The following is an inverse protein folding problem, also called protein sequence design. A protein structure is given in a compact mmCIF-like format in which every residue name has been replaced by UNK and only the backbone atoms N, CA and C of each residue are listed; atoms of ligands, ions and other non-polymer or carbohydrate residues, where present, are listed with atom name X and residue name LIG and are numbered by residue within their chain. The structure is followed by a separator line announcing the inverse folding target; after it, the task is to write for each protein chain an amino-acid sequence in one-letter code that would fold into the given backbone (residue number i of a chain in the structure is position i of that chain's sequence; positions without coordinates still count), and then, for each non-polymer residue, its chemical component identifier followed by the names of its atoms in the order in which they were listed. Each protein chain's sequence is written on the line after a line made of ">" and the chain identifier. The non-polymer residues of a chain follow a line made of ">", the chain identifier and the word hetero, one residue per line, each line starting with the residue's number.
data_IF_058965269669
#
_entry.id   IF_058965269669
#
_cell.length_a   1.000
_cell.length_b   1.000
_cell.length_c   1.000
_cell.angle_alpha   90.00
_cell.angle_beta   90.00
_cell.angle_gamma   90.00
#
_symmetry.space_group_name_H-M   'P 1'
#
loop_
_entity.id
_entity.type
_entity.pdbx_description
1 polymer ?
#
# COMPACT_ATOMS: atom_id res chain seq x y z
N UNK A 1 4.48 -5.95 -79.10
CA UNK A 1 5.25 -5.55 -77.94
C UNK A 1 4.87 -6.39 -76.24
N UNK A 2 5.93 -7.75 -76.50
CA UNK A 2 5.60 -8.45 -75.35
C UNK A 2 6.13 -8.13 -73.98
N UNK A 3 4.49 -8.15 -73.12
CA UNK A 3 5.05 -8.10 -71.84
C UNK A 3 5.63 -9.26 -70.82
N UNK A 4 6.63 -9.26 -70.58
CA UNK A 4 7.20 -10.05 -69.46
C UNK A 4 6.83 -10.08 -68.09
N UNK A 5 6.02 -10.92 -67.59
CA UNK A 5 5.43 -11.24 -66.50
C UNK A 5 6.52 -12.02 -65.72
N UNK A 6 7.61 -10.94 -64.76
CA UNK A 6 8.34 -11.84 -63.24
C UNK A 6 7.62 -12.02 -62.70
N UNK A 7 7.51 -13.34 -62.44
CA UNK A 7 7.19 -13.99 -61.35
C UNK A 7 7.99 -14.08 -60.12
N UNK A 8 8.09 -12.92 -59.62
CA UNK A 8 8.44 -13.00 -58.23
C UNK A 8 8.12 -14.26 -56.96
N UNK A 9 9.22 -14.90 -56.39
CA UNK A 9 8.54 -15.99 -55.52
C UNK A 9 8.88 -15.45 -54.29
N UNK A 10 7.89 -15.19 -53.64
CA UNK A 10 7.24 -15.22 -52.18
C UNK A 10 7.95 -16.16 -51.07
N UNK A 11 8.75 -15.84 -51.25
CA UNK A 11 9.58 -16.54 -49.55
C UNK A 11 8.93 -16.66 -48.85
N UNK A 12 8.23 -17.35 -48.34
CA UNK A 12 7.26 -17.22 -46.80
C UNK A 12 7.88 -17.69 -45.80
N UNK A 13 9.00 -16.54 -45.00
CA UNK A 13 9.83 -17.08 -43.92
C UNK A 13 8.81 -17.42 -43.00
N UNK A 14 8.82 -18.66 -42.55
CA UNK A 14 8.26 -19.79 -41.62
C UNK A 14 9.42 -19.38 -40.57
N UNK A 15 8.96 -18.07 -39.58
CA UNK A 15 8.98 -17.85 -38.46
C UNK A 15 8.67 -19.24 -37.16
N UNK A 16 9.61 -19.90 -37.14
CA UNK A 16 9.41 -20.81 -36.16
C UNK A 16 8.83 -20.27 -34.66
N UNK A 17 7.78 -19.81 -34.36
CA UNK A 17 7.61 -19.28 -33.31
C UNK A 17 7.50 -20.44 -32.27
N UNK A 18 8.86 -20.47 -31.19
CA UNK A 18 9.02 -21.10 -30.11
C UNK A 18 8.09 -20.49 -29.46
N UNK A 19 6.49 -21.58 -29.27
CA UNK A 19 5.28 -20.87 -28.25
C UNK A 19 6.14 -21.17 -27.13
N UNK A 20 6.15 -20.41 -26.13
CA UNK A 20 6.45 -20.42 -24.55
C UNK A 20 5.41 -20.65 -24.41
N UNK A 21 4.93 -21.92 -23.64
CA UNK A 21 3.80 -22.67 -23.03
C UNK A 21 3.51 -21.21 -21.87
N UNK A 22 2.32 -20.91 -21.89
CA UNK A 22 1.61 -19.70 -20.98
C UNK A 22 1.62 -20.52 -19.55
N UNK A 23 2.45 -19.83 -18.35
CA UNK A 23 1.86 -20.86 -17.08
C UNK A 23 1.49 -19.78 -15.86
N UNK A 24 1.10 -21.11 -14.79
CA UNK A 24 0.54 -19.56 -13.52
C UNK A 24 0.16 -20.54 -12.57
N UNK A 25 0.95 -20.40 -11.19
CA UNK A 25 1.20 -20.71 -9.61
C UNK A 25 0.40 -20.07 -8.78
N UNK A 26 -0.33 -20.50 -8.12
CA UNK A 26 -0.39 -19.40 -6.70
C UNK A 26 0.15 -19.85 -5.84
N UNK A 27 0.21 -18.74 -4.74
CA UNK A 27 1.06 -19.01 -3.33
C UNK A 27 0.14 -19.90 -2.14
N UNK A 28 -1.39 -19.43 -2.65
CA UNK A 28 -2.18 -20.21 -1.49
C UNK A 28 -3.52 -20.47 -2.64
N UNK A 29 -3.91 -21.35 -1.99
CA UNK A 29 -4.90 -22.15 -3.25
C UNK A 29 -6.13 -22.26 -2.23
N UNK A 30 -6.16 -21.66 -1.34
CA UNK A 30 -7.17 -21.37 0.01
C UNK A 30 -7.01 -20.26 0.49
N UNK A 31 -7.54 -19.25 0.85
CA UNK A 31 -7.47 -16.91 1.36
C UNK A 31 -9.05 -17.44 1.84
N UNK A 32 -8.99 -16.23 2.99
CA UNK A 32 -10.56 -14.87 3.37
C UNK A 32 -10.88 -14.55 2.50
N UNK A 33 -11.84 -13.72 2.40
CA UNK A 33 -12.02 -12.39 1.41
C UNK A 33 -11.36 -11.06 1.43
N UNK A 34 -10.97 -11.24 2.54
CA UNK A 34 -9.75 -9.90 3.07
C UNK A 34 -8.08 -10.51 2.34
N UNK A 35 -7.58 -11.59 2.48
CA UNK A 35 -6.80 -12.14 2.06
C UNK A 35 -6.30 -11.06 0.37
N UNK A 36 -5.31 -10.97 0.39
CA UNK A 36 -4.49 -10.86 -1.41
C UNK A 36 -3.95 -12.03 -1.59
N UNK A 37 -4.71 -12.55 -2.81
CA UNK A 37 -4.25 -13.56 -3.51
C UNK A 37 -2.81 -13.12 -3.95
N UNK A 38 -2.03 -14.10 -4.40
CA UNK A 38 -0.73 -13.70 -4.75
C UNK A 38 -0.64 -14.84 -5.60
N UNK A 39 0.29 -14.78 -6.96
CA UNK A 39 0.91 -15.97 -7.72
C UNK A 39 1.94 -15.10 -8.59
N UNK A 40 2.34 -15.80 -9.24
CA UNK A 40 3.32 -16.27 -10.47
C UNK A 40 2.60 -17.06 -11.97
N UNK A 41 2.85 -15.65 -12.76
CA UNK A 41 2.14 -16.46 -14.08
C UNK A 41 3.32 -15.85 -14.79
N UNK A 42 3.25 -16.41 -16.23
CA UNK A 42 4.14 -16.01 -17.16
C UNK A 42 4.19 -14.44 -17.34
N UNK A 43 5.37 -13.52 -17.65
CA UNK A 43 5.46 -12.32 -17.64
C UNK A 43 4.93 -11.44 -18.63
N UNK A 44 3.87 -10.29 -18.37
CA UNK A 44 2.65 -9.64 -18.75
C UNK A 44 1.38 -10.29 -19.29
N UNK A 45 1.33 -11.51 -19.42
CA UNK A 45 -0.47 -12.19 -19.07
C UNK A 45 -1.01 -12.18 -18.64
N UNK A 46 -2.26 -11.82 -18.67
CA UNK A 46 -3.67 -11.56 -17.99
C UNK A 46 -4.03 -12.88 -17.17
N UNK A 47 -4.11 -12.32 -16.02
CA UNK A 47 -4.30 -13.74 -14.77
C UNK A 47 -6.38 -13.37 -14.95
N UNK A 48 -6.83 -14.07 -15.43
CA UNK A 48 -8.32 -14.10 -14.75
C UNK A 48 -8.53 -14.86 -13.79
N UNK A 49 -9.13 -14.73 -12.44
CA UNK A 49 -10.14 -15.51 -11.51
C UNK A 49 -11.62 -15.40 -12.27
N UNK A 50 -12.47 -16.62 -12.36
CA UNK A 50 -13.23 -16.26 -12.78
C UNK A 50 -14.40 -17.72 -11.86
N UNK A 51 -15.13 -16.96 -11.20
CA UNK A 51 -16.67 -18.24 -10.46
C UNK A 51 -17.81 -18.00 -11.56
N UNK A 52 -18.90 -18.19 -11.10
CA UNK A 52 -20.04 -18.50 -11.54
C UNK A 52 -20.62 -16.86 -11.54
N UNK A 53 -20.46 -16.03 -10.72
CA UNK A 53 -20.85 -14.69 -10.62
C UNK A 53 -20.38 -13.79 -11.07
N UNK A 54 -19.04 -13.71 -11.18
CA UNK A 54 -17.69 -12.32 -11.10
C UNK A 54 -16.56 -12.97 -11.83
N UNK A 55 -16.13 -12.08 -12.36
CA UNK A 55 -14.78 -12.10 -13.54
C UNK A 55 -14.19 -11.19 -12.78
N UNK A 56 -12.77 -11.55 -12.27
CA UNK A 56 -11.98 -10.55 -12.37
C UNK A 56 -10.11 -10.94 -13.10
N UNK A 57 -9.82 -9.14 -13.47
CA UNK A 57 -8.63 -9.67 -14.47
C UNK A 57 -7.69 -8.86 -13.75
N UNK A 58 -6.54 -9.39 -13.75
CA UNK A 58 -5.09 -8.71 -13.81
C UNK A 58 -4.09 -8.67 -14.55
N UNK A 59 -3.23 -8.15 -14.50
CA UNK A 59 -1.61 -8.37 -15.53
C UNK A 59 -0.67 -8.72 -14.34
N UNK A 60 -0.03 -9.82 -14.77
CA UNK A 60 1.23 -10.21 -14.40
C UNK A 60 2.46 -9.30 -14.65
N UNK A 61 2.90 -8.41 -13.70
CA UNK A 61 4.01 -7.46 -14.08
C UNK A 61 5.42 -8.13 -15.02
N UNK A 62 6.33 -7.02 -15.23
CA UNK A 62 7.77 -7.96 -15.86
C UNK A 62 8.68 -9.30 -15.14
N UNK A 63 7.89 -9.28 -13.85
CA UNK A 63 8.57 -10.48 -13.21
C UNK A 63 7.91 -11.24 -12.98
N UNK A 64 6.99 -11.80 -13.67
CA UNK A 64 5.67 -12.22 -13.63
C UNK A 64 4.57 -12.14 -12.36
N UNK A 65 4.94 -11.69 -11.61
CA UNK A 65 4.26 -11.60 -10.06
C UNK A 65 2.84 -10.98 -10.33
N UNK A 66 1.74 -11.47 -9.77
CA UNK A 66 0.38 -10.46 -10.05
C UNK A 66 -0.35 -10.56 -8.60
N UNK A 67 -1.38 -10.04 -8.49
CA UNK A 67 -2.06 -9.86 -6.78
C UNK A 67 -3.79 -9.25 -7.21
N UNK A 68 -4.54 -10.14 -6.37
CA UNK A 68 -5.95 -9.85 -6.63
C UNK A 68 -6.50 -9.51 -4.74
N UNK A 69 -7.16 -8.77 -4.50
CA UNK A 69 -7.85 -8.54 -3.85
C UNK A 69 -9.49 -8.34 -3.75
N UNK A 70 -10.55 -8.31 -2.21
CA UNK A 70 -11.51 -8.58 -2.68
C UNK A 70 -12.46 -8.87 -3.41
N UNK A 71 -11.90 -10.86 -3.83
CA UNK A 71 -12.03 -11.78 -3.90
C UNK A 71 -13.73 -12.53 -3.17
N UNK A 72 -15.14 -12.45 -3.57
CA UNK A 72 -15.97 -12.74 -2.80
C UNK A 72 -15.61 -14.56 -2.38
N UNK A 73 -16.39 -14.82 -1.82
CA UNK A 73 -16.60 -16.48 -0.99
C UNK A 73 -17.01 -17.10 -2.28
N UNK A 74 -16.33 -18.23 -2.32
CA UNK A 74 -16.51 -18.54 -3.69
C UNK A 74 -14.92 -19.72 -4.26
N UNK A 75 -15.61 -20.11 -5.33
CA UNK A 75 -14.66 -21.30 -5.80
C UNK A 75 -14.18 -20.91 -7.29
N UNK A 76 -12.94 -20.00 -7.52
CA UNK A 76 -12.64 -19.21 -8.64
C UNK A 76 -11.59 -20.19 -9.24
N UNK A 77 -12.02 -20.33 -10.50
CA UNK A 77 -11.02 -20.94 -11.62
C UNK A 77 -9.69 -19.93 -11.83
N UNK A 78 -8.28 -19.91 -11.50
CA UNK A 78 -7.68 -19.08 -12.16
C UNK A 78 -6.62 -19.35 -13.21
N UNK A 79 -6.89 -18.76 -14.14
CA UNK A 79 -6.19 -18.91 -15.69
C UNK A 79 -5.36 -17.70 -15.83
N UNK A 80 -3.78 -17.66 -16.37
CA UNK A 80 -3.15 -16.94 -16.99
C UNK A 80 -3.26 -17.33 -18.88
N UNK A 81 -3.46 -15.88 -19.31
CA UNK A 81 -3.13 -16.05 -21.10
C UNK A 81 -2.64 -14.54 -21.22
N UNK A 82 -1.77 -14.91 -22.28
CA UNK A 82 -0.73 -14.53 -23.29
C UNK A 82 -0.39 -14.98 -24.35
N UNK A 83 -0.68 -14.04 -25.55
CA UNK A 83 -0.75 -14.32 -27.33
C UNK A 83 -1.75 -15.35 -27.50
N UNK A 84 -2.59 -15.87 -27.14
CA UNK A 84 -3.87 -16.76 -27.72
C UNK A 84 -3.64 -17.95 -26.75
N UNK A 85 -2.01 -18.05 -26.08
CA UNK A 85 -2.07 -19.30 -24.95
C UNK A 85 -2.37 -19.21 -24.16
N UNK A 86 -3.44 -20.53 -23.55
CA UNK A 86 -3.65 -20.41 -21.80
C UNK A 86 -3.04 -20.97 -20.88
N UNK A 87 -2.51 -21.10 -20.02
CA UNK A 87 -2.39 -21.80 -18.71
C UNK A 87 -3.34 -23.14 -17.94
N UNK A 88 -2.57 -24.00 -17.47
CA UNK A 88 -3.86 -24.63 -17.00
C UNK A 88 -4.36 -24.30 -15.90
N UNK A 89 -5.81 -24.23 -15.64
CA UNK A 89 -6.53 -24.07 -14.53
C UNK A 89 -6.10 -24.32 -13.22
N UNK A 90 -6.26 -23.04 -12.00
CA UNK A 90 -5.96 -23.65 -10.78
C UNK A 90 -7.25 -23.07 -10.20
N UNK A 91 -7.43 -24.13 -9.04
CA UNK A 91 -8.82 -24.03 -8.36
C UNK A 91 -8.13 -23.04 -6.84
N UNK A 92 -9.05 -21.59 -6.93
CA UNK A 92 -8.92 -21.12 -5.77
C UNK A 92 -10.67 -21.05 -4.74
N UNK A 93 -10.22 -21.07 -3.61
CA UNK A 93 -10.90 -20.91 -2.96
C UNK A 93 -11.46 -19.57 -1.68
N UNK A 94 -11.87 -18.86 -1.90
CA UNK A 94 -12.00 -17.71 -0.90
C UNK A 94 -13.07 -18.40 0.08
N UNK A 95 -13.02 -18.32 1.26
CA UNK A 95 -13.30 -18.42 2.91
C UNK A 95 -14.53 -16.53 2.91
N UNK A 96 -15.57 -17.02 3.36
CA UNK A 96 -15.81 -16.68 3.94
C UNK A 96 -15.34 -16.28 5.15
N UNK A 97 -14.67 -14.71 5.79
CA UNK A 97 -14.58 -14.52 7.35
C UNK A 97 -15.34 -14.82 8.11
N UNK A 98 -14.93 -15.58 9.24
CA UNK A 98 -15.68 -15.72 10.26
C UNK A 98 -16.22 -14.40 10.94
N UNK A 99 -16.46 -14.02 10.83
CA UNK A 99 -17.21 -12.59 11.42
C UNK A 99 -16.85 -12.92 12.85
N UNK A 100 -16.38 -12.02 13.55
CA UNK A 100 -15.87 -12.19 15.02
C UNK A 100 -17.41 -11.73 15.48
N UNK A 101 -18.37 -13.06 15.38
CA UNK A 101 -19.37 -13.35 16.53
C UNK A 101 -19.21 -14.69 17.33
N UNK A 102 -19.52 -14.12 18.71
CA UNK A 102 -19.40 -15.30 19.47
C UNK A 102 -17.74 -15.36 20.22
N UNK A 103 -17.56 -14.54 20.57
CA UNK A 103 -16.74 -14.69 22.21
C UNK A 103 -18.10 -14.58 22.91
N UNK A 104 -18.59 -15.44 23.42
CA UNK A 104 -19.21 -15.77 24.54
C UNK A 104 -18.90 -15.07 25.74
N UNK A 105 -19.29 -14.02 26.00
CA UNK A 105 -19.00 -13.09 27.47
C UNK A 105 -19.05 -14.11 28.80
N UNK A 106 -17.87 -14.68 29.17
CA UNK A 106 -18.26 -14.94 30.76
C UNK A 106 -16.43 -14.82 31.06
N UNK A 107 -16.66 -13.71 32.15
CA UNK A 107 -15.36 -13.77 33.68
C UNK A 107 -14.73 -12.99 32.91
N UNK A 108 -14.82 -11.68 33.07
CA UNK A 108 -13.15 -10.92 34.39
C UNK A 108 -14.02 -9.02 34.45
N UNK A 109 -15.16 -9.16 35.11
CA UNK A 109 -15.90 -7.82 35.69
C UNK A 109 -15.50 -8.04 36.62
N UNK A 110 -14.22 -7.49 37.70
CA UNK A 110 -14.09 -7.45 38.43
C UNK A 110 -12.77 -6.39 38.81
N UNK A 111 -12.71 -6.01 38.06
CA UNK A 111 -11.46 -4.53 38.49
C UNK A 111 -11.34 -3.14 38.08
N UNK A 112 -12.35 -2.75 37.97
CA UNK A 112 -12.52 -0.95 37.81
C UNK A 112 -13.70 -0.14 39.17
N UNK A 113 -14.24 -1.26 39.69
CA UNK A 113 -15.45 -0.47 40.70
C UNK A 113 -15.04 -0.06 41.99
N UNK A 114 -13.27 0.41 42.00
CA UNK A 114 -12.71 0.58 43.36
C UNK A 114 -12.19 1.83 43.66
N UNK A 115 -12.22 3.07 42.74
CA UNK A 115 -11.65 4.30 42.40
C UNK A 115 -12.14 5.22 42.65
N UNK A 116 -13.63 5.31 42.63
CA UNK A 116 -14.01 6.84 43.55
C UNK A 116 -15.11 6.32 44.27
N UNK A 117 -14.56 6.64 45.87
CA UNK A 117 -15.51 7.42 46.94
C UNK A 117 -14.53 7.14 47.96
N UNK A 118 -13.79 7.85 48.38
CA UNK A 118 -13.38 9.14 50.07
C UNK A 118 -12.27 9.79 49.35
N UNK A 119 -12.84 10.87 49.33
CA UNK A 119 -13.38 12.24 50.74
C UNK A 119 -12.04 12.62 50.71
N UNK A 120 -11.70 13.45 50.49
CA UNK A 120 -11.59 15.23 51.26
C UNK A 120 -11.15 15.38 52.58
N UNK A 121 -10.41 15.87 52.56
CA UNK A 121 -10.39 16.67 53.89
C UNK A 121 -8.97 17.84 53.76
N UNK A 122 -9.03 19.10 53.22
CA UNK A 122 -9.92 20.29 53.74
C UNK A 122 -8.08 21.14 54.59
N UNK A 123 -8.25 22.64 54.07
CA UNK A 123 -7.90 23.80 55.20
C UNK A 123 -6.31 23.89 55.06
N UNK A 124 -5.18 24.97 55.29
CA UNK A 124 -6.06 26.30 55.33
C UNK A 124 -5.09 27.69 55.05
N UNK A 125 -4.89 28.88 54.66
CA UNK A 125 -4.61 30.22 55.28
C UNK A 125 -3.30 30.42 54.39
N UNK A 126 -3.40 31.50 54.28
CA UNK A 126 -2.99 33.31 54.66
C UNK A 126 -1.19 33.41 53.82
N UNK A 127 -0.96 34.83 53.45
CA UNK A 127 -1.24 35.93 53.08
C UNK A 127 0.06 36.78 52.68
N UNK A 128 0.04 37.48 51.65
CA UNK A 128 1.03 39.21 51.60
C UNK A 128 1.93 38.69 51.63
N UNK A 129 2.41 39.74 50.54
CA UNK A 129 3.21 40.70 49.96
C UNK A 129 4.60 40.31 49.49
N UNK A 130 4.81 41.70 49.01
CA UNK A 130 6.16 42.60 48.23
C UNK A 130 7.51 41.89 47.47
N UNK A 131 7.79 42.72 46.57
CA UNK A 131 7.54 43.59 45.85
C UNK A 131 9.17 43.57 44.81
N UNK A 132 8.82 44.07 43.35
CA UNK A 132 9.84 44.82 42.50
C UNK A 132 11.47 44.65 42.11
N UNK A 133 11.23 45.30 40.95
CA UNK A 133 12.64 45.79 40.69
C UNK A 133 13.25 44.70 39.60
N UNK A 134 13.60 45.16 38.31
CA UNK A 134 13.64 46.17 37.24
C UNK A 134 14.43 46.06 36.12
N UNK A 135 13.89 46.32 34.89
CA UNK A 135 14.42 46.81 33.51
C UNK A 135 15.98 46.90 33.22
N UNK A 136 15.63 46.65 32.03
CA UNK A 136 15.66 47.35 30.83
C UNK A 136 15.84 46.77 29.23
N UNK A 137 14.95 47.38 28.59
CA UNK A 137 15.40 47.86 27.08
C UNK A 137 15.76 46.85 25.77
N UNK A 138 15.36 46.77 24.92
CA UNK A 138 14.85 47.67 23.86
C UNK A 138 15.45 47.83 22.33
N UNK A 139 15.14 48.00 21.81
CA UNK A 139 15.47 48.25 20.19
C UNK A 139 15.51 46.45 19.01
N UNK A 140 14.45 46.63 18.01
CA UNK A 140 13.59 47.46 17.17
C UNK A 140 14.92 47.00 16.02
N UNK A 141 14.12 46.92 14.41
CA UNK A 141 14.39 46.87 13.16
C UNK A 141 15.60 47.08 12.53
N UNK A 142 15.08 45.94 11.47
CA UNK A 142 15.29 45.98 10.07
C UNK A 142 16.37 46.17 9.27
N UNK A 143 16.95 44.98 8.61
CA UNK A 143 17.52 45.89 6.75
C UNK A 143 16.99 44.71 6.24
N UNK A 144 16.52 44.58 5.31
CA UNK A 144 16.58 43.67 4.02
C UNK A 144 17.88 44.14 2.55
N UNK A 145 18.24 43.05 1.89
CA UNK A 145 18.56 43.31 1.18
C UNK A 145 18.63 42.09 0.19
N UNK A 146 18.31 42.45 -1.13
CA UNK A 146 18.13 41.61 -2.10
C UNK A 146 19.37 42.08 -3.03
N UNK A 147 19.43 40.66 -3.59
CA UNK A 147 20.15 40.65 -5.13
C UNK A 147 20.92 39.93 -5.51
N UNK A 148 20.12 39.23 -6.46
CA UNK A 148 20.95 39.05 -7.99
C UNK A 148 21.53 38.30 -7.89
N UNK A 149 21.86 37.06 -8.79
CA UNK A 149 22.28 37.18 -10.30
C UNK A 149 22.05 35.48 -10.74
N UNK A 150 21.79 35.29 -12.10
CA UNK A 150 21.21 34.14 -12.97
C UNK A 150 22.44 33.56 -13.21
N UNK A 151 22.24 32.13 -14.06
CA UNK A 151 22.51 31.27 -15.49
C UNK A 151 23.64 30.31 -15.11
N UNK A 152 23.53 29.35 -15.51
CA UNK A 152 22.37 28.54 -16.99
C UNK A 152 23.22 27.32 -16.81
N UNK A 153 21.96 26.08 -17.64
CA UNK A 153 22.34 24.86 -18.26
C UNK A 153 23.22 23.98 -17.65
N UNK A 154 22.49 22.42 -17.20
CA UNK A 154 22.32 21.97 -18.11
C UNK A 154 21.42 20.29 -17.67
N UNK A 155 20.58 20.23 -18.23
CA UNK A 155 20.05 18.72 -18.71
C UNK A 155 21.28 17.74 -18.84
N UNK A 156 21.01 16.38 -17.68
CA UNK A 156 21.30 15.84 -17.68
C UNK A 156 20.23 14.35 -17.61
N UNK A 157 19.26 14.32 -18.09
CA UNK A 157 18.78 12.34 -18.02
C UNK A 157 19.54 12.23 -18.51
N UNK A 158 20.18 11.72 -17.47
CA UNK A 158 20.70 9.74 -17.52
C UNK A 158 19.97 8.82 -17.20
N UNK A 159 19.14 8.29 -18.38
CA UNK A 159 18.58 7.36 -18.16
C UNK A 159 19.68 6.55 -18.35
N UNK A 160 20.43 5.73 -17.62
CA UNK A 160 21.10 4.71 -17.99
C UNK A 160 20.44 3.45 -17.26
N UNK A 161 19.62 2.99 -18.24
CA UNK A 161 19.64 1.36 -18.24
C UNK A 161 20.49 0.57 -17.96
N UNK A 162 20.90 0.04 -16.73
CA UNK A 162 21.39 -0.98 -16.56
C UNK A 162 20.65 -1.91 -15.59
N UNK A 163 21.26 -3.34 -16.19
CA UNK A 163 20.75 -4.89 -15.36
C UNK A 163 21.11 -4.72 -14.18
N UNK A 164 20.16 -3.53 -13.03
CA UNK A 164 20.82 -3.15 -11.45
C UNK A 164 20.82 -4.42 -10.88
N UNK A 165 21.48 -5.13 -10.02
CA UNK A 165 21.93 -5.68 -8.88
C UNK A 165 21.47 -4.55 -8.19
N UNK A 166 20.34 -4.22 -7.35
CA UNK A 166 19.81 -3.26 -6.18
C UNK A 166 21.49 -2.83 -5.48
N UNK A 167 21.44 -1.63 -5.07
CA UNK A 167 21.87 -0.78 -4.30
C UNK A 167 21.69 -0.86 -2.93
N UNK A 168 22.65 -0.94 -1.99
CA UNK A 168 22.45 -1.15 -0.64
C UNK A 168 21.70 -0.37 -0.25
N UNK A 169 21.64 1.13 -0.66
CA UNK A 169 20.70 1.51 -0.30
C UNK A 169 19.08 1.42 -0.55
N UNK A 170 19.09 0.57 -1.66
CA UNK A 170 17.58 0.29 -2.18
C UNK A 170 17.47 -1.17 -1.76
N UNK A 171 18.09 -1.82 -0.86
CA UNK A 171 17.88 -3.17 -0.03
C UNK A 171 17.95 -2.88 1.71
N UNK A 172 18.15 -1.38 1.86
CA UNK A 172 17.95 -1.46 3.37
C UNK A 172 16.46 -0.15 2.99
N UNK A 173 16.71 0.48 2.14
CA UNK A 173 15.12 0.61 1.78
C UNK A 173 13.65 0.24 1.84
N UNK A 174 14.06 -1.04 1.26
CA UNK A 174 13.02 -1.93 1.18
C UNK A 174 12.68 -2.64 1.97
N UNK A 175 13.86 -3.23 3.45
CA UNK A 175 12.96 -3.79 4.58
C UNK A 175 12.76 -2.89 5.56
N UNK A 176 12.75 -1.27 5.01
CA UNK A 176 12.14 -0.35 6.23
C UNK A 176 10.60 -0.38 5.72
N UNK A 177 10.34 -0.29 4.51
CA UNK A 177 9.11 -0.07 3.90
C UNK A 177 8.46 -1.38 3.76
N UNK A 178 9.26 -2.36 4.10
CA UNK A 178 8.61 -3.79 4.69
C UNK A 178 8.10 -3.66 6.12
N UNK A 179 8.78 -3.26 6.70
CA UNK A 179 8.80 -3.18 8.29
C UNK A 179 7.54 -1.83 8.80
N UNK A 180 7.66 -1.05 7.75
CA UNK A 180 6.40 0.23 7.76
C UNK A 180 4.89 -0.21 7.33
N UNK A 181 5.34 -1.12 5.94
CA UNK A 181 3.97 -1.86 5.79
C UNK A 181 3.31 -2.65 6.71
N UNK A 182 4.15 -3.98 7.03
CA UNK A 182 3.47 -5.04 7.53
C UNK A 182 3.30 -4.77 9.34
N UNK A 183 3.92 -3.78 10.06
CA UNK A 183 4.08 -3.74 11.45
C UNK A 183 3.32 -2.06 11.49
N UNK A 184 3.34 -1.13 10.84
CA UNK A 184 2.35 0.03 11.21
C UNK A 184 1.38 0.06 10.35
N UNK A 185 0.98 -0.97 9.53
CA UNK A 185 -0.30 -0.82 8.64
C UNK A 185 -0.81 -0.10 7.76
N UNK A 186 0.38 0.77 7.00
CA UNK A 186 0.63 2.16 6.50
C UNK A 186 0.25 1.81 5.06
N UNK A 187 -0.37 3.20 4.08
CA UNK A 187 -0.49 3.42 3.08
C UNK A 187 0.74 3.27 2.46
N UNK A 188 0.34 2.73 1.17
CA UNK A 188 1.97 2.74 0.18
C UNK A 188 2.00 3.97 -0.06
N UNK A 189 1.04 4.62 -0.12
CA UNK A 189 1.68 6.52 -0.23
C UNK A 189 2.53 6.85 1.26
N UNK A 190 1.76 6.57 1.97
CA UNK A 190 2.48 6.65 3.51
C UNK A 190 4.02 6.21 4.08
N UNK A 191 4.09 4.69 3.14
CA UNK A 191 5.29 3.92 3.20
C UNK A 191 6.44 4.86 2.40
N UNK A 192 6.14 5.29 1.21
CA UNK A 192 7.12 6.12 0.58
C UNK A 192 7.53 7.36 1.24
N UNK A 193 6.28 8.08 1.58
CA UNK A 193 6.51 9.37 2.27
C UNK A 193 7.63 9.02 3.51
N UNK A 194 7.42 8.18 4.32
CA UNK A 194 8.01 7.81 5.81
C UNK A 194 9.61 7.52 4.97
N UNK A 195 9.67 7.07 4.11
CA UNK A 195 11.27 6.44 3.58
C UNK A 195 12.29 8.01 2.91
N UNK A 196 11.37 8.47 2.40
CA UNK A 196 11.86 9.73 1.84
C UNK A 196 11.84 10.88 2.99
N UNK A 197 11.24 10.93 3.94
CA UNK A 197 11.54 11.99 4.71
C UNK A 197 12.39 12.25 5.52
N UNK A 198 13.13 13.43 5.64
CA UNK A 198 14.48 14.04 6.10
C UNK A 198 13.85 13.55 7.59
N UNK A 199 13.17 13.32 8.59
CA UNK A 199 12.60 13.08 9.78
C UNK A 199 12.02 11.56 10.07
N UNK A 200 12.34 11.04 8.53
CA UNK A 200 11.91 9.84 8.76
C UNK A 200 12.93 8.72 8.50
N UNK A 201 13.14 7.97 7.46
CA UNK A 201 14.65 7.36 6.93
C UNK A 201 15.44 8.43 6.04
N UNK A 202 15.31 9.52 5.08
CA UNK A 202 15.91 10.07 4.60
C UNK A 202 16.23 9.51 3.14
N UNK A 203 15.91 8.30 2.49
CA UNK A 203 16.26 7.45 1.68
C UNK A 203 16.03 8.80 0.22
N UNK A 204 16.77 8.17 -0.73
CA UNK A 204 16.61 8.82 -2.07
C UNK A 204 14.99 8.69 -2.49
N UNK A 205 14.89 9.45 -3.09
CA UNK A 205 13.01 9.27 -4.04
C UNK A 205 13.54 7.92 -4.81
N UNK A 206 14.60 7.58 -5.20
CA UNK A 206 15.02 6.39 -6.31
C UNK A 206 14.82 5.27 -5.54
N UNK A 207 15.50 5.35 -4.37
CA UNK A 207 15.06 3.91 -3.29
C UNK A 207 13.89 3.60 -2.92
N UNK A 208 13.11 4.52 -2.35
CA UNK A 208 12.37 4.74 -2.00
C UNK A 208 10.97 3.73 -2.83
N UNK A 209 11.34 4.70 -4.29
CA UNK A 209 10.36 4.10 -5.24
C UNK A 209 10.66 2.20 -5.43
N UNK A 210 12.18 1.82 -5.74
CA UNK A 210 12.63 1.17 -5.53
C UNK A 210 11.95 -0.17 -4.81
N UNK A 211 11.82 0.08 -3.34
CA UNK A 211 11.36 -0.30 -2.39
C UNK A 211 9.62 -0.36 -2.39
N UNK A 212 9.14 0.68 -2.81
CA UNK A 212 7.46 0.49 -3.08
C UNK A 212 7.28 -0.81 -4.33
N UNK A 213 8.42 -0.57 -5.51
CA UNK A 213 7.88 -1.72 -6.27
C UNK A 213 8.07 -3.23 -5.69
N UNK A 214 9.33 -3.28 -5.02
CA UNK A 214 9.45 -4.45 -4.83
C UNK A 214 8.81 -5.05 -3.43
N UNK A 215 7.98 -4.32 -2.30
CA UNK A 215 7.14 -4.92 -2.15
C UNK A 215 6.02 -5.33 -2.41
N UNK A 216 6.15 -6.81 -2.47
CA UNK A 216 5.19 -7.72 -3.03
C UNK A 216 4.62 -8.53 -2.23
N UNK A 217 4.69 -8.53 -0.76
CA UNK A 217 4.13 -9.39 0.32
C UNK A 217 2.76 -8.30 1.08
N UNK A 218 3.09 -7.40 0.98
CA UNK A 218 1.82 -6.51 1.34
C UNK A 218 0.64 -6.75 1.18
N UNK A 219 -0.48 -7.21 1.75
CA UNK A 219 -1.87 -6.90 1.50
C UNK A 219 -2.29 -5.02 1.76
N UNK A 220 -2.88 -4.17 0.82
CA UNK A 220 -2.98 -3.09 1.61
C UNK A 220 -4.15 -2.72 1.42
N UNK A 221 -5.29 -3.31 1.40
CA UNK A 221 -6.51 -3.70 1.48
C UNK A 221 -6.56 -4.10 3.23
N UNK A 222 -5.82 -5.33 3.38
CA UNK A 222 -6.22 -5.48 4.71
C UNK A 222 -5.31 -4.33 5.87
N UNK A 223 -4.01 -3.97 5.37
CA UNK A 223 -4.17 -2.09 6.08
C UNK A 223 -4.85 -1.50 6.19
N UNK A 224 -5.35 -1.22 5.40
CA UNK A 224 -6.57 -0.09 5.67
C UNK A 224 -7.94 -0.83 6.19
N UNK A 225 -7.71 -1.86 6.62
CA UNK A 225 -8.70 -2.25 7.38
C UNK A 225 -8.61 -2.90 8.79
N UNK A 226 -6.89 -2.90 9.00
CA UNK A 226 -6.28 -2.80 10.38
C UNK A 226 -6.23 -0.57 10.88
N UNK A 227 -6.11 -0.34 9.89
CA UNK A 227 -6.47 1.35 10.39
C UNK A 227 -7.42 1.54 11.17
N UNK A 228 -8.20 1.26 10.08
CA UNK A 228 -9.88 1.46 9.97
C UNK A 228 -10.52 1.01 10.79
N UNK A 229 -10.37 -0.50 12.01
CA UNK A 229 -10.15 -1.12 12.88
C UNK A 229 -9.99 -0.20 14.04
N UNK A 230 -8.53 0.24 14.12
CA UNK A 230 -8.00 1.00 14.83
C UNK A 230 -9.02 2.37 15.64
N UNK A 231 -9.01 3.12 14.07
CA UNK A 231 -9.91 4.32 14.11
C UNK A 231 -11.28 4.09 14.68
N UNK A 232 -12.03 2.89 14.85
CA UNK A 232 -13.32 2.77 14.64
C UNK A 232 -13.40 2.07 16.71
N UNK A 233 -12.31 1.39 17.07
CA UNK A 233 -12.08 0.78 18.07
C UNK A 233 -11.65 2.13 19.52
N UNK A 234 -10.76 2.71 19.04
CA UNK A 234 -9.82 3.37 20.14
C UNK A 234 -10.29 5.25 19.69
N UNK A 235 -10.99 5.33 18.62
CA UNK A 235 -11.29 6.59 18.45
C UNK A 235 -13.01 6.80 18.64
N UNK A 236 -13.66 5.98 18.32
CA UNK A 236 -15.25 6.05 17.97
C UNK A 236 -15.74 6.52 17.36
N UNK A 237 -14.71 6.46 16.12
CA UNK A 237 -14.98 7.19 14.88
C UNK A 237 -16.50 6.62 13.87
N UNK A 238 -16.74 7.36 13.38
CA UNK A 238 -18.12 7.22 12.26
C UNK A 238 -17.44 5.78 11.18
N UNK A 239 -18.11 5.44 10.40
CA UNK A 239 -17.83 4.67 9.09
C UNK A 239 -17.44 6.17 7.94
N UNK A 240 -17.73 7.28 8.03
CA UNK A 240 -17.65 8.20 6.60
C UNK A 240 -16.44 9.02 7.76
N UNK A 241 -16.14 9.33 9.06
CA UNK A 241 -15.00 10.07 9.59
C UNK A 241 -13.61 9.13 9.23
N UNK A 242 -13.99 7.81 9.68
CA UNK A 242 -12.73 7.00 9.04
C UNK A 242 -12.68 7.03 7.22
N UNK A 243 -13.83 6.98 6.75
CA UNK A 243 -13.53 7.15 4.97
C UNK A 243 -12.42 8.06 4.83
N UNK A 244 -12.89 9.23 5.71
CA UNK A 244 -11.87 10.29 5.07
C UNK A 244 -11.06 10.43 5.74
N UNK A 245 -10.54 10.55 7.12
CA UNK A 245 -9.49 10.01 7.88
C UNK A 245 -7.88 9.07 6.64
N UNK A 246 -8.64 7.89 5.99
CA UNK A 246 -7.69 6.62 5.32
C UNK A 246 -7.61 7.35 4.34
N UNK A 247 -8.42 8.57 4.02
CA UNK A 247 -7.81 9.15 2.08
C UNK A 247 -7.51 10.05 2.41
N UNK A 248 -7.43 11.06 3.45
CA UNK A 248 -6.69 12.30 3.48
C UNK A 248 -5.31 12.26 3.68
N UNK A 249 -5.07 13.25 2.70
CA UNK A 249 -3.52 13.69 2.42
C UNK A 249 -2.55 13.75 3.56
N UNK A 250 -3.40 14.58 4.81
CA UNK A 250 -2.47 14.56 6.31
C UNK A 250 -3.21 13.34 6.92
N UNK A 251 -3.87 12.05 6.71
CA UNK A 251 -4.26 11.33 7.39
C UNK A 251 -3.01 10.29 7.15
N UNK A 252 -4.01 8.89 6.57
CA UNK A 252 -3.69 7.53 6.00
C UNK A 252 -2.70 7.63 4.72
N UNK A 253 -3.65 8.05 3.87
CA UNK A 253 -3.58 8.52 1.77
C UNK A 253 -3.64 7.02 1.43
N UNK A 254 -4.55 6.01 1.68
CA UNK A 254 -5.10 5.41 1.32
C UNK A 254 -5.81 5.71 -0.41
N UNK A 255 -5.73 5.17 -0.98
CA UNK A 255 -6.73 5.04 -2.43
C UNK A 255 -8.25 5.38 -2.06
N UNK A 256 -8.84 5.53 -2.59
CA UNK A 256 -10.54 5.45 -2.31
C UNK A 256 -11.37 4.10 -2.21
N UNK A 257 -10.20 3.07 -3.21
CA UNK A 257 -10.55 1.91 -3.30
C UNK A 257 -10.24 0.39 -1.92
N UNK A 258 -9.14 1.17 -1.74
CA UNK A 258 -8.80 0.54 -0.21
C UNK A 258 -9.59 0.93 0.93
N UNK A 259 -9.67 2.07 1.17
CA UNK A 259 -10.43 2.62 2.26
C UNK A 259 -11.71 2.40 2.24
N UNK A 260 -12.66 2.35 1.27
CA UNK A 260 -13.65 2.12 0.65
C UNK A 260 -14.02 0.62 1.21
N UNK A 261 -13.24 -0.09 0.59
CA UNK A 261 -13.11 -1.69 0.80
C UNK A 261 -12.95 -1.93 2.42
N UNK A 262 -11.74 -1.02 3.25
CA UNK A 262 -11.70 -1.04 4.99
C UNK A 262 -13.18 -0.99 5.33
N UNK A 263 -14.07 0.00 4.96
CA UNK A 263 -14.71 0.44 6.10
C UNK A 263 -16.47 -0.18 5.31
N UNK A 264 -16.32 -0.89 4.54
CA UNK A 264 -17.05 -1.95 4.16
C UNK A 264 -17.33 -3.43 4.87
N UNK A 265 -15.73 -3.27 5.65
CA UNK A 265 -15.34 -4.67 6.24
C UNK A 265 -15.16 -4.61 7.41
N UNK A 266 -15.68 -3.66 8.26
CA UNK A 266 -15.68 -2.87 9.64
C UNK A 266 -16.72 -3.96 10.60
N UNK A 267 -16.36 -4.04 11.65
CA UNK A 267 -18.06 -4.88 12.50
C UNK A 267 -18.79 -3.90 12.66
N UNK A 268 -19.76 -4.01 12.70
CA UNK A 268 -21.21 -3.79 13.18
C UNK A 268 -21.46 -2.45 14.15
#
# INVERSE_FOLDING_TARGET
>A
MKKLILSVPIFILLLSGCSSKTEIKLYKTSVSEIDTVRGKATPGSDVTFKDRHEKKTTTANDNGKFYETNLKPGTYTVTASLDGTSSKPIKLHVKEDKAIGEYEDEQESSTWASIEKESSNEVSSDSESHTSNSSVEKSSASSSSDNDSSVTSTSSSSSSNSTTKASSEDRAALRKAEAYASRMDMSKQGVYEQLTSSAGEGFSSEAAQYAINHLTDIDWNANALAKAKDYQSKMSMSRNAILEQLTSSAGEQFTQSQAQYAVDHLPK
#
